data_IF_427956999095
#
_entry.id   IF_427956999095
#
_cell.length_a   1.000
_cell.length_b   1.000
_cell.length_c   1.000
_cell.angle_alpha   90.00
_cell.angle_beta   90.00
_cell.angle_gamma   90.00
#
_symmetry.space_group_name_H-M   'P 1'
#
loop_
_entity.id
_entity.type
_entity.pdbx_description
1 polymer ?
#
# COMPACT_ATOMS: atom_id res chain seq x y z
N UNK A 1 6.53 -27.49 14.35
CA UNK A 1 7.18 -26.85 13.55
C UNK A 1 7.26 -26.41 12.19
N UNK A 2 7.60 -27.81 11.43
CA UNK A 2 7.49 -27.82 10.09
C UNK A 2 5.98 -27.69 9.37
N UNK A 3 5.45 -28.50 9.51
CA UNK A 3 3.63 -28.52 9.41
C UNK A 3 2.91 -26.99 8.67
N UNK A 4 3.55 -26.13 10.21
CA UNK A 4 3.19 -24.84 10.34
C UNK A 4 3.45 -23.78 9.52
N UNK A 5 5.08 -24.31 9.03
CA UNK A 5 5.66 -23.36 8.11
C UNK A 5 5.04 -23.62 6.95
N UNK A 6 4.90 -25.13 6.11
CA UNK A 6 3.96 -25.48 5.01
C UNK A 6 2.84 -24.68 4.89
N UNK A 7 2.25 -24.51 5.77
CA UNK A 7 0.58 -24.69 6.29
C UNK A 7 0.83 -22.57 6.09
N UNK A 8 1.57 -21.99 6.61
CA UNK A 8 1.80 -20.73 6.17
C UNK A 8 2.23 -20.78 4.68
N UNK A 9 3.18 -20.95 4.40
CA UNK A 9 3.89 -21.09 3.03
C UNK A 9 2.97 -21.20 1.61
N UNK A 10 1.62 -22.24 2.63
CA UNK A 10 0.78 -22.50 1.03
C UNK A 10 -0.47 -21.48 1.04
N UNK A 11 -0.45 -20.80 2.05
CA UNK A 11 -1.45 -19.71 2.09
C UNK A 11 -0.96 -18.01 1.80
N UNK A 12 0.40 -18.19 1.28
CA UNK A 12 1.07 -16.78 1.03
C UNK A 12 0.59 -16.89 -0.43
N UNK A 13 1.13 -15.08 -1.15
CA UNK A 13 1.15 -15.16 -2.36
C UNK A 13 2.38 -15.82 -3.43
N UNK A 14 3.36 -16.45 -2.88
CA UNK A 14 4.16 -17.44 -3.69
C UNK A 14 4.02 -18.90 -3.53
N UNK A 15 2.64 -19.30 -2.46
CA UNK A 15 2.14 -20.46 -3.31
C UNK A 15 1.53 -20.88 -4.72
N UNK A 16 1.77 -21.97 -4.71
CA UNK A 16 1.04 -22.37 -6.37
C UNK A 16 -0.35 -22.32 -6.38
N UNK A 17 -1.14 -21.69 -7.06
CA UNK A 17 -1.92 -21.79 -7.75
C UNK A 17 -2.75 -20.09 -6.88
N UNK A 18 -2.08 -19.68 -6.08
CA UNK A 18 -2.07 -17.88 -5.70
C UNK A 18 -2.85 -16.87 -6.63
N UNK A 19 -2.30 -17.26 -7.90
CA UNK A 19 -2.20 -16.38 -9.04
C UNK A 19 -2.93 -16.96 -10.14
N UNK A 20 -3.97 -16.41 -10.89
CA UNK A 20 -5.25 -16.85 -11.85
C UNK A 20 -4.11 -17.55 -13.03
N UNK A 21 -3.74 -18.38 -13.46
CA UNK A 21 -2.99 -18.99 -14.74
C UNK A 21 -3.11 -17.65 -15.76
N UNK A 22 -4.41 -17.32 -16.47
CA UNK A 22 -4.64 -16.18 -17.17
C UNK A 22 -3.78 -14.62 -17.13
N UNK A 23 -3.50 -14.38 -15.51
CA UNK A 23 -2.64 -13.16 -14.86
C UNK A 23 -1.23 -13.21 -15.16
N UNK A 24 -1.09 -14.85 -14.85
CA UNK A 24 0.82 -14.72 -14.45
C UNK A 24 2.02 -13.88 -15.46
N UNK A 25 1.46 -13.42 -16.41
CA UNK A 25 2.76 -13.02 -17.02
C UNK A 25 2.92 -11.49 -16.53
N UNK A 26 2.25 -10.61 -15.96
CA UNK A 26 1.96 -9.43 -15.32
C UNK A 26 1.68 -9.24 -14.29
N UNK A 27 0.98 -10.00 -13.81
CA UNK A 27 0.60 -9.97 -12.09
C UNK A 27 1.36 -10.68 -11.34
N UNK A 28 2.06 -11.36 -11.58
CA UNK A 28 3.51 -12.14 -10.60
C UNK A 28 4.36 -11.10 -10.30
N UNK A 29 5.35 -10.84 -10.55
CA UNK A 29 6.40 -9.76 -10.65
C UNK A 29 5.78 -8.64 -9.50
N UNK A 30 4.59 -8.04 -10.14
CA UNK A 30 4.26 -6.58 -9.34
C UNK A 30 3.77 -7.08 -8.01
N UNK A 31 2.81 -8.46 -8.18
CA UNK A 31 2.14 -8.97 -6.88
C UNK A 31 3.42 -9.62 -6.03
N UNK A 32 4.29 -10.20 -6.34
CA UNK A 32 5.07 -11.48 -5.78
C UNK A 32 6.28 -10.63 -5.22
N UNK A 33 6.72 -9.52 -5.82
CA UNK A 33 7.71 -8.93 -5.63
C UNK A 33 7.52 -7.10 -5.39
N UNK A 34 6.98 -6.06 -6.08
CA UNK A 34 6.95 -4.84 -6.41
C UNK A 34 6.09 -4.28 -5.03
N UNK A 35 5.06 -5.10 -4.88
CA UNK A 35 4.35 -4.52 -3.94
C UNK A 35 4.73 -4.62 -2.18
N UNK A 36 5.22 -6.17 -2.07
CA UNK A 36 5.71 -6.33 -0.90
C UNK A 36 7.01 -5.35 -0.25
N UNK A 37 7.60 -5.30 -1.16
CA UNK A 37 9.36 -4.90 -1.01
C UNK A 37 8.76 -2.64 -1.29
N UNK A 38 7.34 -2.52 -2.04
CA UNK A 38 7.01 -1.28 -1.12
C UNK A 38 6.28 -1.08 -0.19
N UNK A 39 5.84 -2.03 0.08
CA UNK A 39 4.84 -2.16 1.48
C UNK A 39 5.97 -1.92 2.47
N UNK A 40 7.46 -3.36 2.70
CA UNK A 40 8.21 -3.15 3.37
C UNK A 40 8.65 -1.76 3.34
N UNK A 41 9.44 -1.12 2.60
CA UNK A 41 9.71 0.28 2.35
C UNK A 41 9.07 1.44 3.06
N UNK A 42 7.41 1.37 2.92
CA UNK A 42 6.61 2.11 3.52
C UNK A 42 6.93 2.33 5.36
N UNK A 43 6.91 0.81 5.34
CA UNK A 43 7.09 0.38 7.00
C UNK A 43 8.54 0.87 7.37
N UNK A 44 9.92 0.78 6.78
CA UNK A 44 10.82 1.52 6.90
C UNK A 44 11.12 2.87 7.01
N UNK A 45 10.63 3.63 5.97
CA UNK A 45 10.46 4.93 6.06
C UNK A 45 9.10 5.88 6.82
N UNK A 46 8.41 4.70 7.39
CA UNK A 46 7.79 5.06 8.66
C UNK A 46 8.62 4.97 9.71
N UNK A 47 9.15 4.00 10.15
CA UNK A 47 9.85 3.83 11.52
C UNK A 47 11.34 5.15 11.37
N UNK A 48 11.39 5.33 10.46
CA UNK A 48 12.39 6.51 10.52
C UNK A 48 11.83 7.73 10.70
N UNK A 49 10.82 8.05 10.15
CA UNK A 49 9.85 9.60 10.08
C UNK A 49 9.39 9.35 11.54
N UNK A 50 9.26 8.18 12.51
CA UNK A 50 8.77 8.60 14.08
C UNK A 50 9.68 9.01 14.92
N UNK A 51 11.32 8.14 14.26
CA UNK A 51 12.63 8.31 14.82
C UNK A 51 13.11 10.11 14.96
N UNK A 52 12.86 10.21 13.34
CA UNK A 52 13.72 11.32 12.80
C UNK A 52 12.78 12.75 13.04
N UNK A 53 11.35 12.62 12.67
CA UNK A 53 10.40 13.64 12.75
C UNK A 53 10.50 13.83 11.21
N UNK A 54 9.54 14.51 10.76
CA UNK A 54 9.41 14.63 9.34
C UNK A 54 8.90 16.29 9.60
N UNK A 55 10.20 17.14 8.97
CA UNK A 55 10.49 18.53 8.81
C UNK A 55 8.92 19.28 8.32
N UNK A 56 9.16 18.68 7.40
CA UNK A 56 8.06 19.41 5.83
C UNK A 56 6.45 19.68 6.73
N UNK A 57 6.06 18.40 7.68
CA UNK A 57 4.91 18.52 8.36
C UNK A 57 4.77 19.24 9.77
N UNK A 58 5.72 19.13 10.20
CA UNK A 58 6.13 20.51 11.50
C UNK A 58 6.43 21.73 11.44
N UNK A 59 6.52 21.83 10.88
CA UNK A 59 6.51 23.27 9.89
C UNK A 59 4.97 23.71 9.84
N UNK A 60 3.76 22.61 8.89
CA UNK A 60 2.61 23.10 8.51
C UNK A 60 1.54 23.22 9.87
N UNK A 61 1.93 21.82 11.01
CA UNK A 61 1.41 21.04 11.66
C UNK A 61 2.03 21.08 13.20
N UNK A 62 1.04 20.84 13.98
CA UNK A 62 1.64 20.96 15.49
C UNK A 62 2.07 19.69 15.73
N UNK A 63 3.59 19.32 16.54
CA UNK A 63 4.19 18.20 16.33
C UNK A 63 3.18 16.70 16.88
N UNK A 64 2.25 16.49 17.64
CA UNK A 64 1.15 15.67 17.62
C UNK A 64 1.02 15.44 16.06
N UNK A 65 0.26 16.37 15.29
CA UNK A 65 -0.43 15.87 14.42
C UNK A 65 0.94 14.70 13.61
N UNK A 66 1.95 15.84 13.32
CA UNK A 66 2.69 14.68 12.43
C UNK A 66 3.61 13.11 12.51
N UNK A 67 3.30 13.15 14.47
CA UNK A 67 3.92 11.88 15.04
C UNK A 67 2.35 11.03 14.55
N UNK A 68 1.16 11.30 14.41
CA UNK A 68 0.60 10.90 14.30
C UNK A 68 -0.39 10.43 12.84
N UNK A 69 0.34 11.18 12.19
CA UNK A 69 0.64 10.71 10.60
C UNK A 69 1.68 10.06 10.20
N UNK A 70 2.78 9.74 10.83
CA UNK A 70 3.73 8.84 10.52
C UNK A 70 3.17 7.38 11.48
N UNK A 71 2.94 7.91 12.62
CA UNK A 71 2.00 6.34 13.01
C UNK A 71 0.73 5.57 12.23
N UNK A 72 0.33 6.53 12.11
CA UNK A 72 -0.80 6.07 10.75
C UNK A 72 0.03 4.98 9.88
N UNK A 73 0.93 6.30 9.15
CA UNK A 73 1.52 5.55 7.85
C UNK A 73 2.21 3.99 8.28
N UNK A 74 3.12 3.95 9.35
CA UNK A 74 3.28 3.03 9.95
C UNK A 74 2.21 1.14 9.53
N UNK A 75 0.76 1.41 10.52
CA UNK A 75 0.20 0.48 10.93
C UNK A 75 -0.45 0.70 9.12
N UNK A 76 -0.58 1.53 7.99
CA UNK A 76 -1.43 1.59 7.33
C UNK A 76 0.00 0.72 6.34
N UNK A 77 0.98 0.65 6.70
CA UNK A 77 2.12 0.27 5.52
C UNK A 77 2.03 -1.64 6.17
N UNK A 78 1.93 -1.53 7.39
CA UNK A 78 2.24 -3.02 7.92
C UNK A 78 1.07 -3.91 7.42
N UNK A 79 -0.24 -2.99 7.56
CA UNK A 79 -1.76 -3.61 7.23
C UNK A 79 -1.54 -3.93 5.85
N UNK A 80 -0.86 -3.30 4.75
CA UNK A 80 -0.39 -3.26 3.41
C UNK A 80 0.19 -4.62 3.32
N UNK A 81 1.31 -4.70 3.84
CA UNK A 81 2.22 -5.85 3.49
C UNK A 81 1.64 -6.90 3.55
N UNK A 82 1.10 -6.97 5.17
CA UNK A 82 0.16 -8.29 5.76
C UNK A 82 -0.32 -8.93 4.56
N UNK A 83 -1.38 -7.69 4.27
CA UNK A 83 -2.23 -8.11 2.87
C UNK A 83 -2.06 -8.66 1.67
N UNK A 84 -0.64 -7.72 1.13
CA UNK A 84 -0.20 -8.51 0.16
C UNK A 84 0.95 -9.78 0.44
N UNK A 85 0.96 -10.03 1.29
CA UNK A 85 1.74 -11.55 1.69
C UNK A 85 0.81 -12.53 1.94
N UNK A 86 -0.65 -12.22 2.42
CA UNK A 86 -1.36 -13.11 2.45
C UNK A 86 -2.84 -12.58 1.51
N UNK A 87 -3.58 -13.33 0.64
CA UNK A 87 -4.55 -13.13 -0.24
C UNK A 87 -5.98 -12.96 0.31
N UNK A 88 -5.79 -13.79 1.36
CA UNK A 88 -6.87 -13.92 1.95
C UNK A 88 -7.32 -12.35 3.01
N UNK A 89 -6.06 -11.77 3.28
CA UNK A 89 -6.30 -10.31 3.58
C UNK A 89 -6.58 -9.22 2.58
N UNK A 90 -7.14 -9.40 1.32
CA UNK A 90 -6.95 -8.65 0.25
C UNK A 90 -7.13 -7.16 0.75
N UNK A 91 -8.58 -7.50 1.60
CA UNK A 91 -9.08 -6.05 1.99
C UNK A 91 -8.42 -5.67 3.25
N UNK A 92 -7.55 -5.87 3.98
CA UNK A 92 -6.94 -5.25 4.79
C UNK A 92 -5.63 -4.79 3.79
N UNK A 93 -4.78 -5.27 2.76
CA UNK A 93 -4.10 -4.74 1.21
C UNK A 93 -4.99 -3.62 1.18
N UNK A 94 -6.22 -3.82 0.66
CA UNK A 94 -7.24 -2.67 0.18
C UNK A 94 -7.11 -1.25 0.89
N UNK A 95 -7.54 -1.49 2.51
CA UNK A 95 -7.90 -0.43 3.30
C UNK A 95 -6.10 0.17 3.57
N UNK A 96 -4.98 -0.74 3.34
CA UNK A 96 -3.65 0.06 4.29
C UNK A 96 -3.58 0.89 2.69
N UNK A 97 -3.09 0.83 1.51
CA UNK A 97 -2.45 1.11 0.43
C UNK A 97 -3.51 2.33 0.47
N UNK A 98 -5.09 2.62 0.43
CA UNK A 98 -5.96 3.83 0.49
C UNK A 98 -5.20 5.15 1.58
N UNK A 99 -4.95 4.35 2.83
CA UNK A 99 -4.31 5.31 3.94
C UNK A 99 -3.15 5.66 3.10
N UNK A 100 -2.07 4.88 3.18
CA UNK A 100 -0.89 5.39 2.14
C UNK A 100 -0.82 6.41 1.08
N UNK A 101 -1.76 6.21 0.41
CA UNK A 101 -1.94 6.98 -1.14
C UNK A 101 -2.57 8.47 -0.85
N UNK A 102 -3.71 8.54 0.69
CA UNK A 102 -4.10 9.96 1.35
C UNK A 102 -3.18 10.47 2.06
N UNK A 103 -2.10 9.80 2.71
CA UNK A 103 -1.58 10.45 3.82
C UNK A 103 -0.34 11.22 2.17
N UNK A 104 0.08 9.94 1.55
CA UNK A 104 1.07 10.87 0.74
C UNK A 104 0.57 11.91 -0.47
N UNK A 105 -0.67 11.95 -0.99
CA UNK A 105 -1.58 12.80 -1.19
C UNK A 105 -1.38 14.61 -0.39
N UNK A 106 -1.54 14.05 1.10
CA UNK A 106 -1.72 15.64 1.85
C UNK A 106 -0.35 15.61 1.64
N UNK A 107 0.91 14.75 1.98
CA UNK A 107 1.82 15.23 1.94
C UNK A 107 2.66 15.96 0.90
N UNK A 108 2.10 15.45 -0.24
CA UNK A 108 2.21 16.46 -1.58
C UNK A 108 2.27 17.51 -1.42
N UNK A 109 0.47 17.98 -1.28
CA UNK A 109 -0.17 19.14 -0.91
C UNK A 109 0.83 19.76 -0.01
N UNK A 110 1.17 19.88 1.76
CA UNK A 110 1.93 20.26 2.41
C UNK A 110 3.35 20.39 1.62
N UNK A 111 3.93 19.70 0.82
CA UNK A 111 5.45 20.04 0.40
C UNK A 111 4.96 21.54 -0.91
N UNK A 112 4.03 21.19 -1.54
CA UNK A 112 3.92 22.06 -2.60
C UNK A 112 3.54 23.63 -1.98
N UNK A 113 2.73 23.17 -1.00
CA UNK A 113 2.23 24.79 -0.15
C UNK A 113 3.73 25.69 0.26
N UNK A 114 4.53 24.89 0.60
CA UNK A 114 5.93 25.07 1.34
C UNK A 114 6.66 25.14 0.23
N UNK A 115 6.80 24.94 -0.76
CA UNK A 115 7.76 25.18 -2.10
C UNK A 115 7.45 26.56 -2.62
N UNK A 116 6.13 27.19 -2.35
CA UNK A 116 5.75 28.02 -3.06
C UNK A 116 6.34 29.47 -2.19
N UNK A 117 6.81 28.82 -0.84
CA UNK A 117 7.07 30.07 0.10
C UNK A 117 8.61 30.04 0.11
N UNK A 118 8.93 29.11 -0.31
CA UNK A 118 10.45 29.50 -0.02
C UNK A 118 11.50 28.40 -0.96
N UNK A 119 12.17 29.05 -2.02
CA UNK A 119 12.91 28.39 -2.66
C UNK A 119 13.75 27.03 -2.08
N UNK A 120 13.98 25.91 -2.87
CA UNK A 120 14.62 24.85 -2.08
C UNK A 120 14.53 23.53 -3.54
N UNK A 121 14.99 22.59 -2.63
CA UNK A 121 14.69 20.94 -2.54
C UNK A 121 13.25 20.72 -2.94
N UNK A 122 12.52 21.46 -2.63
CA UNK A 122 10.64 20.90 -2.30
C UNK A 122 9.91 20.22 -2.90
N UNK A 123 10.16 21.30 -4.44
CA UNK A 123 9.52 20.70 -5.52
C UNK A 123 9.97 19.48 -6.47
N UNK A 124 10.91 18.65 -6.11
CA UNK A 124 12.10 17.80 -6.61
C UNK A 124 11.72 16.49 -5.33
N UNK A 125 11.39 16.95 -4.45
CA UNK A 125 10.33 16.02 -3.10
C UNK A 125 9.21 15.70 -3.30
N UNK A 126 8.45 16.52 -4.15
CA UNK A 126 7.01 16.61 -4.41
C UNK A 126 7.20 15.73 -5.19
N UNK A 127 7.96 16.19 -6.22
CA UNK A 127 8.08 14.75 -7.80
C UNK A 127 8.38 14.01 -7.06
N UNK A 128 9.64 13.07 -5.96
CA UNK A 128 9.27 11.57 -5.85
C UNK A 128 8.25 11.42 -4.60
N UNK A 129 7.39 12.03 -4.17
CA UNK A 129 6.21 11.53 -3.47
C UNK A 129 5.19 11.40 -4.63
N UNK A 130 4.97 12.39 -5.55
CA UNK A 130 3.90 12.21 -6.90
C UNK A 130 4.73 10.40 -7.47
N UNK A 131 5.91 10.02 -7.69
CA UNK A 131 6.14 9.10 -8.55
C UNK A 131 6.22 7.92 -7.04
N UNK A 132 6.48 8.11 -5.87
CA UNK A 132 6.50 6.91 -4.87
C UNK A 132 4.38 6.76 -5.24
N UNK A 133 3.11 7.45 -5.36
CA UNK A 133 1.93 7.22 -5.36
C UNK A 133 1.85 6.25 -6.54
N UNK A 134 2.46 5.93 -7.82
CA UNK A 134 1.83 5.79 -8.92
C UNK A 134 1.78 3.86 -8.36
N UNK A 135 2.82 3.18 -7.46
CA UNK A 135 2.68 1.67 -7.33
C UNK A 135 1.39 1.77 -6.20
N UNK A 136 0.88 2.43 -5.39
CA UNK A 136 -0.41 2.26 -4.67
C UNK A 136 -1.54 2.17 -5.73
N UNK A 137 -0.94 3.73 -6.53
CA UNK A 137 -2.47 4.21 -7.36
C UNK A 137 -2.27 2.72 -8.35
N UNK A 138 -1.89 2.16 -8.89
CA UNK A 138 -1.33 0.64 -9.94
C UNK A 138 -1.94 -0.17 -8.89
N UNK A 139 -1.25 -0.77 -7.48
CA UNK A 139 -2.46 -1.51 -6.88
C UNK A 139 -4.09 -1.76 -6.36
N UNK A 140 -3.99 -0.62 -6.10
CA UNK A 140 -5.51 -0.01 -5.83
C UNK A 140 -6.39 -0.05 -7.21
N UNK A 141 -6.15 -0.23 -8.24
CA UNK A 141 -7.00 -0.64 -9.21
C UNK A 141 -6.91 -1.71 -9.90
N UNK A 142 -5.55 -2.39 -9.52
CA UNK A 142 -5.98 -4.13 -9.66
C UNK A 142 -6.88 -4.70 -8.66
N UNK A 143 -6.63 -4.51 -7.20
CA UNK A 143 -7.47 -4.75 -6.09
C UNK A 143 -8.54 -4.37 -6.34
N UNK A 144 -8.87 -3.03 -7.50
CA UNK A 144 -10.65 -2.88 -7.19
C UNK A 144 -11.13 -3.89 -8.30
N UNK A 145 -10.62 -4.37 -9.40
CA UNK A 145 -10.84 -5.55 -10.61
C UNK A 145 -11.03 -6.66 -10.22
N UNK A 146 -10.27 -7.29 -9.65
CA UNK A 146 -10.40 -8.42 -8.57
C UNK A 146 -11.56 -8.58 -7.23
N UNK A 147 -11.66 -7.85 -6.90
CA UNK A 147 -12.90 -7.43 -5.97
C UNK A 147 -14.15 -7.60 -6.25
N UNK A 148 -14.82 -6.79 -7.91
CA UNK A 148 -15.08 -6.54 -8.63
C UNK A 148 -15.80 -7.97 -9.38
N UNK A 149 -14.92 -8.34 -9.53
CA UNK A 149 -14.17 -9.99 -10.88
C UNK A 149 -15.15 -11.20 -9.71
N UNK A 150 -14.61 -10.91 -8.57
CA UNK A 150 -15.88 -11.93 -7.39
C UNK A 150 -16.93 -11.87 -6.93
N UNK A 151 -17.31 -10.37 -6.94
CA UNK A 151 -19.40 -10.37 -7.04
C UNK A 151 -19.38 -10.68 -7.72
N UNK A 152 -19.27 -10.82 -8.89
CA UNK A 152 -20.22 -10.70 -10.60
C UNK A 152 -20.21 -11.86 -10.59
N UNK A 153 -18.92 -13.39 -10.26
CA UNK A 153 -18.70 -14.36 -10.28
C UNK A 153 -20.31 -15.10 -9.10
N UNK A 154 -19.72 -14.39 -7.75
CA UNK A 154 -21.15 -14.71 -6.65
C UNK A 154 -22.58 -14.46 -7.25
N UNK A 155 -22.74 -13.55 -8.29
CA UNK A 155 -24.10 -12.92 -8.43
C UNK A 155 -24.70 -13.97 -9.62
N UNK A 156 -24.00 -14.47 -10.31
CA UNK A 156 -23.82 -15.67 -11.00
C UNK A 156 -24.08 -16.82 -10.37
N UNK A 157 -23.48 -17.40 -9.80
CA UNK A 157 -23.74 -18.74 -9.16
C UNK A 157 -24.91 -18.17 -8.36
N UNK A 158 -25.30 -17.75 -7.74
CA UNK A 158 -26.97 -17.74 -7.17
C UNK A 158 -27.61 -17.25 -7.88
N UNK A 159 -27.60 -16.77 -8.97
CA UNK A 159 -28.81 -17.01 -9.94
C UNK A 159 -28.73 -17.99 -10.64
N UNK A 160 -27.99 -19.21 -11.08
CA UNK A 160 -28.23 -20.74 -11.34
C UNK A 160 -28.89 -21.75 -10.09
N UNK A 161 -28.99 -21.34 -9.18
CA UNK A 161 -29.54 -21.83 -7.78
C UNK A 161 -31.43 -21.72 -7.85
N UNK A 162 -31.79 -20.46 -8.29
CA UNK A 162 -33.11 -20.23 -8.72
C UNK A 162 -33.92 -19.79 -9.89
#
# INVERSE_FOLDING_TARGET
MRDFLHALRSRTIWAPGAIPEHEKKWATPLRRFAFPFYDLVAVVTSIIGIIVGIPAIETLAPDWFADSVAGMFAVAALSALLGAVFPKLCRLELWGKRVIFSILGMYFFALMTLAHTAAGTRYFVAGIVLFAMVLPTVALWILGIEIRDRRLKDEKSGGADA
#
